data_IF_924458303155
#
_entry.id   IF_924458303155
#
_cell.length_a   1.000
_cell.length_b   1.000
_cell.length_c   1.000
_cell.angle_alpha   90.00
_cell.angle_beta   90.00
_cell.angle_gamma   90.00
#
_symmetry.space_group_name_H-M   'P 1'
#
loop_
_entity.id
_entity.type
_entity.pdbx_description
1 polymer ?
#
# COMPACT_ATOMS: atom_id res chain seq x y z
N UNK A 1 -24.43 20.12 19.61
CA UNK A 1 -24.45 19.79 18.73
C UNK A 1 -22.92 18.32 18.32
N UNK A 2 -23.57 17.69 18.72
CA UNK A 2 -22.20 16.24 18.37
C UNK A 2 -22.74 16.05 16.60
N UNK A 3 -21.43 16.63 15.72
CA UNK A 3 -21.51 15.81 14.43
C UNK A 3 -20.99 15.06 14.14
N UNK A 4 -21.94 13.91 14.03
CA UNK A 4 -21.75 12.37 13.70
C UNK A 4 -20.38 12.34 12.71
N UNK A 5 -19.57 12.03 13.10
CA UNK A 5 -18.54 11.38 11.94
C UNK A 5 -18.60 10.28 11.11
N UNK A 6 -19.35 10.54 10.23
CA UNK A 6 -19.35 9.52 9.29
C UNK A 6 -18.37 8.72 9.01
N UNK A 7 -17.85 7.15 9.10
CA UNK A 7 -16.96 6.53 8.75
C UNK A 7 -16.44 6.88 7.53
N UNK A 8 -15.58 6.37 6.99
CA UNK A 8 -15.04 6.17 5.50
C UNK A 8 -15.92 5.70 4.53
N UNK A 9 -16.34 4.42 5.27
CA UNK A 9 -17.26 3.53 4.40
C UNK A 9 -18.59 4.21 4.64
N UNK A 10 -19.10 4.92 5.73
CA UNK A 10 -20.39 5.88 5.04
C UNK A 10 -20.22 7.07 4.04
N UNK A 11 -19.15 7.47 3.80
CA UNK A 11 -18.86 8.54 3.00
C UNK A 11 -19.02 7.63 1.59
N UNK A 12 -18.09 6.52 1.60
CA UNK A 12 -17.98 6.10 -0.06
C UNK A 12 -19.44 5.45 -0.32
N UNK A 13 -20.14 4.93 0.50
CA UNK A 13 -21.86 4.51 0.23
C UNK A 13 -22.59 5.53 -0.27
N UNK A 14 -22.62 7.07 0.57
CA UNK A 14 -23.38 7.70 0.22
C UNK A 14 -22.79 8.85 -0.74
N UNK A 15 -21.61 8.23 -1.72
CA UNK A 15 -20.79 8.52 -2.58
C UNK A 15 -21.32 7.41 -3.98
N UNK A 16 -21.71 6.73 -3.94
CA UNK A 16 -22.05 5.29 -4.54
C UNK A 16 -23.07 5.49 -4.90
N UNK A 17 -24.09 5.59 -3.76
CA UNK A 17 -25.46 5.78 -3.95
C UNK A 17 -26.19 7.37 -4.70
N UNK A 18 -24.98 8.15 -5.01
CA UNK A 18 -25.20 8.98 -5.94
C UNK A 18 -24.51 8.97 -7.20
N UNK A 19 -24.28 7.68 -7.52
CA UNK A 19 -23.57 7.68 -8.92
C UNK A 19 -24.54 6.41 -9.92
N UNK A 20 -25.07 7.28 -10.82
CA UNK A 20 -26.34 6.23 -11.52
C UNK A 20 -25.20 4.81 -11.88
N UNK A 21 -26.03 3.53 -11.34
CA UNK A 21 -25.21 2.11 -11.87
C UNK A 21 -25.04 2.21 -13.12
N UNK A 22 -23.78 1.72 -13.71
CA UNK A 22 -23.25 1.35 -15.19
C UNK A 22 -24.37 0.12 -15.82
N UNK A 23 -24.81 -0.31 -15.14
CA UNK A 23 -25.69 -1.35 -15.92
C UNK A 23 -26.97 -2.00 -15.15
N UNK A 24 -27.85 -1.86 -15.98
CA UNK A 24 -29.46 -2.04 -14.96
C UNK A 24 -29.66 -3.37 -13.87
N UNK A 25 -28.29 -4.30 -13.93
CA UNK A 25 -28.01 -5.71 -13.55
C UNK A 25 -27.21 -6.04 -12.29
N UNK A 26 -27.83 -5.62 -11.11
CA UNK A 26 -26.59 -5.57 -9.85
C UNK A 26 -25.42 -6.56 -10.16
N UNK A 27 -25.34 -8.02 -10.59
CA UNK A 27 -24.39 -8.41 -10.94
C UNK A 27 -22.92 -7.91 -11.60
N UNK A 28 -23.67 -7.74 -12.68
CA UNK A 28 -22.41 -6.84 -13.83
C UNK A 28 -21.99 -5.74 -12.57
N UNK A 29 -22.78 -4.89 -12.47
CA UNK A 29 -22.01 -3.64 -11.52
C UNK A 29 -21.45 -4.34 -10.59
N UNK A 30 -21.00 -5.19 -9.72
CA UNK A 30 -20.27 -6.06 -8.58
C UNK A 30 -18.96 -6.03 -9.32
N UNK A 31 -19.04 -6.72 -10.68
CA UNK A 31 -17.86 -7.37 -11.15
C UNK A 31 -17.53 -5.99 -11.66
N UNK A 32 -18.23 -5.10 -12.65
CA UNK A 32 -17.14 -3.52 -12.51
C UNK A 32 -16.66 -2.94 -11.46
N UNK A 33 -17.43 -2.99 -10.78
CA UNK A 33 -16.57 -2.04 -9.52
C UNK A 33 -15.71 -3.08 -8.69
N UNK A 34 -15.64 -4.73 -8.34
CA UNK A 34 -14.49 -4.85 -7.85
C UNK A 34 -12.95 -5.39 -9.30
N UNK A 35 -13.68 -5.13 -10.57
CA UNK A 35 -12.26 -4.75 -11.38
C UNK A 35 -11.82 -3.10 -11.34
N UNK A 36 -12.45 -2.39 -11.19
CA UNK A 36 -12.20 -0.97 -11.17
C UNK A 36 -11.63 -0.75 -9.94
N UNK A 37 -12.04 -1.28 -8.91
CA UNK A 37 -11.16 -1.21 -7.22
C UNK A 37 -9.55 -1.98 -7.64
N UNK A 38 -9.88 -3.01 -7.97
CA UNK A 38 -8.19 -3.91 -8.20
C UNK A 38 -7.55 -3.40 -9.39
N UNK A 39 -8.03 -2.48 -10.36
CA UNK A 39 -7.36 -1.67 -11.06
C UNK A 39 -6.50 -0.64 -10.47
N UNK A 40 -7.60 0.53 -9.66
CA UNK A 40 -7.32 1.58 -9.65
C UNK A 40 -6.18 1.20 -7.89
N UNK A 41 -6.25 -0.16 -7.26
CA UNK A 41 -5.57 -0.12 -6.22
C UNK A 41 -4.29 -0.25 -7.33
N UNK A 42 -4.33 -1.10 -7.57
CA UNK A 42 -2.79 -0.95 -8.45
C UNK A 42 -2.41 0.26 -8.85
N UNK A 43 -3.05 0.89 -9.32
CA UNK A 43 -2.47 2.12 -9.80
C UNK A 43 -1.71 3.31 -9.02
N UNK A 44 -3.23 2.98 -7.85
CA UNK A 44 -2.43 4.17 -6.97
C UNK A 44 -1.05 3.49 -6.12
N UNK A 45 -0.66 2.16 -5.84
CA UNK A 45 0.12 1.49 -5.32
C UNK A 45 1.56 2.10 -5.89
N UNK A 46 1.47 1.68 -7.60
CA UNK A 46 2.78 2.10 -8.38
C UNK A 46 2.58 3.25 -7.93
N UNK A 47 1.62 4.31 -7.96
CA UNK A 47 1.90 5.95 -7.91
C UNK A 47 2.74 6.16 -6.71
N UNK A 48 2.16 5.36 -5.62
CA UNK A 48 2.86 5.58 -4.14
C UNK A 48 4.25 5.26 -4.26
N UNK A 49 4.47 3.86 -4.94
CA UNK A 49 5.77 3.47 -4.31
C UNK A 49 6.83 4.06 -5.27
N UNK A 50 6.61 4.90 -6.54
CA UNK A 50 7.54 5.40 -7.33
C UNK A 50 7.42 7.01 -6.79
N UNK A 51 6.03 7.48 -5.68
CA UNK A 51 6.99 8.75 -5.72
C UNK A 51 7.42 8.80 -4.05
N UNK A 52 7.32 7.65 -3.23
CA UNK A 52 8.34 7.50 -1.94
C UNK A 52 9.52 7.29 -1.98
N UNK A 53 9.88 6.50 -3.13
CA UNK A 53 10.96 5.89 -3.39
C UNK A 53 11.79 6.97 -3.94
N UNK A 54 10.80 7.72 -5.43
CA UNK A 54 11.82 8.38 -6.44
C UNK A 54 12.04 9.63 -5.54
N UNK A 55 11.26 10.08 -4.82
CA UNK A 55 11.48 11.47 -3.86
C UNK A 55 12.83 11.23 -3.39
N UNK A 56 13.30 10.59 -2.88
CA UNK A 56 14.41 10.15 -1.86
C UNK A 56 15.98 9.57 -2.43
N UNK A 57 15.37 8.85 -3.75
CA UNK A 57 16.42 7.94 -4.62
C UNK A 57 16.39 8.85 -5.82
N UNK A 58 15.60 9.47 -6.16
CA UNK A 58 15.77 9.99 -8.12
C UNK A 58 15.08 8.17 -8.90
N UNK A 59 14.85 8.93 -9.76
CA UNK A 59 13.65 8.10 -10.77
C UNK A 59 14.17 6.80 -11.22
N UNK A 60 15.24 6.87 -11.71
CA UNK A 60 16.40 5.70 -12.29
C UNK A 60 16.78 4.99 -10.88
N UNK A 61 17.13 5.44 -9.80
CA UNK A 61 17.51 4.43 -8.71
C UNK A 61 16.18 3.71 -8.29
N UNK A 62 15.07 4.82 -7.82
CA UNK A 62 13.26 4.32 -7.62
C UNK A 62 13.12 2.72 -8.47
N UNK A 63 13.35 3.27 -9.75
CA UNK A 63 13.07 1.74 -10.99
C UNK A 63 13.63 0.56 -10.37
N UNK A 64 15.31 0.50 -10.10
CA UNK A 64 16.22 -0.97 -10.18
C UNK A 64 15.49 -1.09 -8.57
N UNK A 65 14.67 -0.14 -7.83
CA UNK A 65 14.79 -1.17 -6.58
C UNK A 65 13.63 -1.47 -6.33
N UNK A 66 12.21 -0.83 -7.07
CA UNK A 66 11.08 -1.31 -7.77
C UNK A 66 11.74 -2.95 -8.31
N UNK A 67 12.05 -3.03 -9.20
CA UNK A 67 12.66 -3.98 -10.19
C UNK A 67 13.52 -5.63 -9.35
N UNK A 68 13.99 -4.87 -8.41
CA UNK A 68 15.41 -6.10 -7.49
C UNK A 68 14.05 -6.09 -6.35
N UNK A 69 12.69 -6.26 -6.12
CA UNK A 69 12.24 -7.19 -5.62
C UNK A 69 11.72 -8.19 -5.39
N UNK A 70 11.92 -9.20 -4.68
CA UNK A 70 12.02 -10.70 -4.83
C UNK A 70 10.47 -11.05 -4.95
N UNK A 71 9.75 -12.18 -5.57
CA UNK A 71 8.74 -12.74 -5.54
C UNK A 71 7.93 -12.62 -4.58
N UNK A 72 8.79 -13.42 -3.53
CA UNK A 72 8.90 -13.81 -1.93
C UNK A 72 8.53 -12.80 -1.29
N UNK A 73 9.46 -11.51 -1.39
CA UNK A 73 8.56 -10.53 -0.48
C UNK A 73 7.90 -9.63 -1.33
N UNK A 74 6.89 -9.53 -2.28
CA UNK A 74 5.52 -9.33 -2.89
C UNK A 74 4.72 -10.20 -2.54
N UNK A 75 4.72 -11.65 -2.28
CA UNK A 75 3.80 -12.29 -1.48
C UNK A 75 3.72 -12.00 -0.08
N UNK A 76 4.75 -12.08 0.82
CA UNK A 76 4.78 -12.28 1.91
C UNK A 76 4.15 -10.97 2.06
N UNK A 77 4.48 -9.23 1.33
CA UNK A 77 3.91 -8.24 1.66
C UNK A 77 2.64 -8.39 1.01
N UNK A 78 1.71 -9.25 0.28
CA UNK A 78 0.29 -9.29 -0.12
C UNK A 78 -0.16 -10.14 1.40
N UNK A 79 0.53 -11.09 1.42
CA UNK A 79 -0.19 -11.72 2.78
C UNK A 79 -0.40 -11.14 4.08
N UNK A 80 0.45 -10.08 4.16
CA UNK A 80 0.19 -9.11 5.88
C UNK A 80 -0.68 -8.00 5.22
N UNK A 81 -1.05 -7.87 4.03
CA UNK A 81 -1.86 -6.59 3.64
C UNK A 81 -3.26 -7.90 4.09
N UNK A 82 -3.25 -8.52 3.27
CA UNK A 82 -5.02 -9.76 3.81
C UNK A 82 -4.98 -9.60 4.71
N UNK A 83 -3.85 -9.72 6.03
CA UNK A 83 -4.39 -10.37 7.50
C UNK A 83 -5.07 -9.16 7.99
N UNK A 84 -4.10 -7.61 8.13
CA UNK A 84 -4.48 -6.13 8.30
C UNK A 84 -5.45 -6.02 7.68
N UNK A 85 -5.89 -6.11 6.40
CA UNK A 85 -7.76 -5.99 6.09
C UNK A 85 -8.76 -6.95 6.16
N UNK A 86 -8.14 -8.10 6.58
CA UNK A 86 -9.50 -9.33 7.02
C UNK A 86 -10.22 -8.93 8.29
N UNK A 87 -9.84 -8.12 9.18
CA UNK A 87 -9.98 -7.84 10.63
C UNK A 87 -9.66 -6.87 11.23
N UNK A 88 -10.26 -6.26 12.28
CA UNK A 88 -9.76 -4.86 13.07
C UNK A 88 -8.49 -5.27 14.26
N UNK A 89 -9.24 -6.63 14.53
CA UNK A 89 -7.65 -7.34 15.53
C UNK A 89 -6.50 -7.16 14.85
N UNK A 90 -6.64 -8.07 13.54
CA UNK A 90 -5.33 -8.36 12.37
C UNK A 90 -5.39 -6.58 11.88
N UNK A 91 -5.66 -5.82 11.27
CA UNK A 91 -5.06 -4.15 11.42
C UNK A 91 -4.41 -3.61 12.59
N UNK A 92 -5.16 -3.89 14.06
CA UNK A 92 -4.49 -3.29 14.91
C UNK A 92 -2.76 -3.90 15.39
N UNK A 93 -2.89 -5.36 15.10
CA UNK A 93 -1.47 -5.96 15.46
C UNK A 93 -0.41 -5.38 14.54
N UNK A 94 -1.25 -5.58 13.24
CA UNK A 94 -0.12 -5.05 11.75
C UNK A 94 0.25 -3.75 12.29
N UNK A 95 -0.41 -2.79 11.62
CA UNK A 95 -0.56 -1.38 12.52
C UNK A 95 0.38 -0.73 13.49
N UNK A 96 -0.26 -1.66 14.52
CA UNK A 96 0.79 -1.36 16.09
C UNK A 96 1.84 -1.74 15.77
N UNK A 97 2.00 -2.80 15.12
CA UNK A 97 3.43 -3.25 15.05
C UNK A 97 4.54 -2.71 13.95
N UNK A 98 3.89 -1.51 12.78
CA UNK A 98 4.11 -0.70 12.17
C UNK A 98 4.97 0.27 12.54
N UNK A 99 3.44 0.98 13.36
CA UNK A 99 4.16 2.14 14.24
C UNK A 99 5.09 1.58 15.13
N UNK A 100 4.86 0.69 16.09
CA UNK A 100 6.01 0.33 17.17
C UNK A 100 7.47 0.18 16.41
N UNK A 101 7.59 -0.10 15.35
CA UNK A 101 9.01 0.08 14.76
C UNK A 101 9.43 1.10 13.77
N UNK A 102 8.28 2.26 13.65
CA UNK A 102 8.91 3.36 13.31
C UNK A 102 9.34 4.23 14.11
N UNK A 103 8.93 4.19 15.38
CA UNK A 103 9.25 4.77 16.60
C UNK A 103 10.44 4.23 16.96
N UNK A 104 10.72 2.88 17.23
CA UNK A 104 12.13 2.54 17.16
C UNK A 104 12.86 2.82 16.29
N UNK A 105 12.73 2.75 14.69
CA UNK A 105 13.84 3.22 13.85
C UNK A 105 13.71 5.22 13.90
N UNK A 106 13.33 5.29 14.82
CA UNK A 106 13.28 6.94 14.98
C UNK A 106 14.13 6.74 15.95
N UNK A 107 14.18 6.39 17.27
CA UNK A 107 15.15 6.54 18.15
C UNK A 107 16.30 5.88 18.02
N UNK A 108 16.41 4.57 16.95
CA UNK A 108 18.03 4.22 16.48
C UNK A 108 18.40 4.55 15.27
N UNK A 109 18.06 6.23 15.02
CA UNK A 109 18.37 6.95 13.55
C UNK A 109 19.65 6.24 12.64
N UNK A 110 20.40 6.30 13.47
CA UNK A 110 22.10 5.89 12.45
C UNK A 110 21.76 4.51 12.62
N UNK A 111 21.60 3.51 13.49
CA UNK A 111 21.71 2.18 12.87
C UNK A 111 20.31 1.92 11.95
N UNK A 112 19.40 2.34 12.11
CA UNK A 112 18.10 1.86 10.81
C UNK A 112 18.32 2.90 9.34
N UNK A 113 18.92 3.94 9.76
CA UNK A 113 20.17 4.67 8.10
C UNK A 113 20.67 3.94 7.03
N UNK A 114 22.11 3.42 8.13
CA UNK A 114 22.96 2.74 7.91
C UNK A 114 22.35 1.12 7.47
N UNK A 115 21.24 0.44 8.15
CA UNK A 115 20.80 -0.73 7.77
C UNK A 115 20.27 -0.53 6.08
N UNK A 116 19.11 0.19 6.51
CA UNK A 116 18.10 1.02 5.03
C UNK A 116 19.00 1.20 3.81
N UNK A 117 20.55 2.00 4.26
CA UNK A 117 21.41 1.88 2.67
C UNK A 117 21.60 0.81 2.33
N UNK A 118 21.87 0.09 3.50
CA UNK A 118 22.62 -1.21 2.56
C UNK A 118 21.38 -2.28 1.95
N UNK A 119 20.42 -2.37 2.31
CA UNK A 119 19.27 -3.12 1.74
C UNK A 119 18.73 -2.31 0.59
N UNK A 120 18.63 -1.45 0.54
CA UNK A 120 18.08 -0.36 -1.07
C UNK A 120 19.18 -0.50 -1.99
N UNK A 121 20.80 -0.75 -1.58
CA UNK A 121 21.86 -0.62 -2.80
C UNK A 121 21.70 -2.37 -3.11
N UNK A 122 21.68 -3.36 -2.20
CA UNK A 122 21.25 -4.90 -2.37
C UNK A 122 20.23 -5.05 -3.69
N UNK A 123 19.01 -4.29 -3.28
CA UNK A 123 18.01 -4.21 -4.15
C UNK A 123 18.10 -3.14 -5.40
N UNK A 124 18.90 -2.29 -5.49
CA UNK A 124 19.09 -1.79 -6.97
C UNK A 124 20.44 -2.94 -7.42
N UNK A 125 20.91 -3.35 -7.13
CA UNK A 125 21.98 -4.41 -7.13
C UNK A 125 21.00 -5.43 -8.02
N UNK A 126 20.15 -5.97 -7.25
CA UNK A 126 18.89 -7.24 -7.98
C UNK A 126 18.42 -6.56 -8.98
N UNK A 127 17.67 -5.57 -8.86
CA UNK A 127 16.84 -4.52 -9.66
C UNK A 127 18.06 -4.03 -11.06
N UNK A 128 19.11 -4.84 -11.40
CA UNK A 128 19.83 -4.41 -12.37
C UNK A 128 20.48 -5.65 -13.33
N UNK A 129 20.14 -6.74 -12.54
CA UNK A 129 20.45 -8.32 -12.90
C UNK A 129 19.20 -9.32 -13.31
N UNK A 130 18.13 -8.61 -12.79
CA UNK A 130 16.37 -8.62 -13.25
C UNK A 130 16.32 -8.29 -14.59
#
# INVERSE_FOLDING_TARGET
>A
MIKKRGTAIDTAKNAVDKVPAPSPNPMTNLIIADVALRAGAALLRHGVEKGIVGSKLGSKKAARVIKGRTMMQSLVGTAIARIATRSVPGAIIVGGGMLAKTLYDRRHRAKSEAAGAVAVEEQIERGKKA
#
